data_IF_409085322665
#
_entry.id   IF_409085322665
#
_cell.length_a   1.000
_cell.length_b   1.000
_cell.length_c   1.000
_cell.angle_alpha   90.00
_cell.angle_beta   90.00
_cell.angle_gamma   90.00
#
_symmetry.space_group_name_H-M   'P 1'
#
loop_
_entity.id
_entity.type
_entity.pdbx_description
1 polymer ?
#
# COMPACT_ATOMS: atom_id res chain seq x y z
N UNK A 1 -14.38 -22.02 -8.16
CA UNK A 1 -15.36 -21.01 -7.74
C UNK A 1 -15.49 -20.00 -8.68
N UNK A 2 -16.13 -19.34 -9.55
CA UNK A 2 -15.93 -18.63 -10.85
C UNK A 2 -17.26 -17.34 -9.60
N UNK A 3 -16.83 -16.16 -9.67
CA UNK A 3 -17.03 -15.07 -9.13
C UNK A 3 -17.59 -14.01 -9.89
N UNK A 4 -17.87 -13.27 -10.24
CA UNK A 4 -18.26 -12.42 -11.47
C UNK A 4 -18.02 -11.20 -10.37
N UNK A 5 -16.45 -10.17 -10.66
CA UNK A 5 -16.75 -8.95 -9.50
C UNK A 5 -17.52 -7.90 -10.44
N UNK A 6 -18.88 -6.54 -9.36
CA UNK A 6 -19.51 -6.28 -9.27
C UNK A 6 -19.14 -5.24 -10.06
N UNK A 7 -17.67 -4.74 -10.32
CA UNK A 7 -17.20 -3.71 -11.60
C UNK A 7 -16.51 -3.93 -12.68
N UNK A 8 -17.04 -3.94 -13.74
CA UNK A 8 -16.48 -4.83 -15.07
C UNK A 8 -16.26 -6.19 -15.30
N UNK A 9 -16.94 -6.25 -16.74
CA UNK A 9 -17.15 -7.79 -16.35
C UNK A 9 -15.63 -8.50 -16.64
N UNK A 10 -15.16 -8.81 -15.60
CA UNK A 10 -13.75 -9.76 -15.87
C UNK A 10 -14.51 -11.13 -15.03
N UNK A 11 -13.78 -11.98 -15.32
CA UNK A 11 -14.43 -13.52 -14.80
C UNK A 11 -13.27 -14.46 -13.87
N UNK A 12 -13.55 -14.38 -13.16
CA UNK A 12 -12.19 -15.06 -11.67
C UNK A 12 -12.53 -16.52 -11.66
N UNK A 13 -11.52 -17.46 -12.15
CA UNK A 13 -11.39 -18.43 -11.79
C UNK A 13 -10.15 -19.33 -10.81
N UNK A 14 -10.67 -19.46 -9.81
CA UNK A 14 -10.00 -19.82 -8.92
C UNK A 14 -9.60 -21.38 -8.25
N UNK A 15 -8.74 -22.26 -8.37
CA UNK A 15 -8.23 -23.42 -9.03
C UNK A 15 -7.53 -23.87 -7.47
N UNK A 16 -8.19 -24.10 -6.62
CA UNK A 16 -7.16 -24.89 -5.73
C UNK A 16 -6.43 -26.17 -5.76
N UNK A 17 -5.31 -26.74 -5.53
CA UNK A 17 -4.74 -27.72 -5.30
C UNK A 17 -5.66 -28.75 -4.46
N UNK A 18 -6.71 -29.57 -4.79
CA UNK A 18 -6.27 -30.95 -6.02
C UNK A 18 -7.28 -31.42 -6.63
N UNK A 19 -8.23 -30.24 -6.91
CA UNK A 19 -9.22 -30.70 -7.97
C UNK A 19 -9.08 -30.25 -9.36
N UNK A 20 -8.36 -30.55 -10.26
CA UNK A 20 -8.38 -30.49 -11.45
C UNK A 20 -9.32 -31.28 -12.54
N UNK A 21 -10.21 -32.06 -11.51
CA UNK A 21 -11.50 -32.38 -12.24
C UNK A 21 -12.09 -31.37 -12.38
N UNK A 22 -11.90 -30.47 -12.36
CA UNK A 22 -12.96 -28.99 -12.10
C UNK A 22 -12.50 -28.55 -13.60
N UNK A 23 -11.27 -28.22 -14.05
CA UNK A 23 -10.79 -28.08 -15.33
C UNK A 23 -11.41 -28.54 -16.79
N UNK A 24 -11.98 -29.56 -16.48
CA UNK A 24 -12.54 -30.13 -17.79
C UNK A 24 -14.41 -29.45 -17.55
N UNK A 25 -14.62 -28.96 -16.76
CA UNK A 25 -16.11 -28.19 -16.68
C UNK A 25 -15.91 -26.78 -17.20
N UNK A 26 -14.51 -26.55 -17.17
CA UNK A 26 -13.99 -25.31 -18.14
C UNK A 26 -13.79 -25.25 -19.26
N UNK A 27 -13.38 -26.37 -19.94
CA UNK A 27 -13.47 -26.26 -21.35
C UNK A 27 -14.61 -25.79 -21.77
N UNK A 28 -15.46 -26.81 -21.59
CA UNK A 28 -16.70 -26.60 -22.13
C UNK A 28 -17.18 -24.91 -22.12
N UNK A 29 -16.98 -24.24 -20.82
CA UNK A 29 -17.22 -22.90 -20.76
C UNK A 29 -16.07 -21.92 -21.64
N UNK A 30 -15.56 -22.22 -21.71
CA UNK A 30 -13.93 -21.59 -22.69
C UNK A 30 -14.98 -21.39 -24.11
N UNK A 31 -15.40 -22.37 -24.28
CA UNK A 31 -15.56 -22.54 -26.00
C UNK A 31 -17.04 -21.61 -26.42
N UNK A 32 -17.79 -21.55 -25.03
CA UNK A 32 -19.12 -20.59 -25.46
C UNK A 32 -19.24 -19.08 -25.49
N UNK A 33 -18.24 -18.71 -24.51
CA UNK A 33 -18.74 -17.23 -24.18
C UNK A 33 -16.94 -16.57 -24.09
N UNK A 34 -16.47 -15.82 -25.24
CA UNK A 34 -15.01 -15.29 -25.73
C UNK A 34 -15.45 -13.83 -25.38
N UNK A 35 -16.11 -13.36 -25.46
CA UNK A 35 -16.42 -11.78 -25.15
C UNK A 35 -15.96 -11.03 -23.77
N UNK A 36 -15.77 -11.95 -22.76
CA UNK A 36 -14.75 -11.46 -21.78
C UNK A 36 -13.87 -12.08 -21.14
N UNK A 37 -12.59 -11.07 -21.06
CA UNK A 37 -11.15 -11.84 -20.59
C UNK A 37 -11.58 -13.15 -19.31
N UNK A 38 -10.68 -13.95 -19.24
CA UNK A 38 -10.80 -14.56 -17.93
C UNK A 38 -9.78 -14.37 -17.15
N UNK A 39 -9.72 -14.20 -15.64
CA UNK A 39 -8.57 -13.90 -14.78
C UNK A 39 -8.25 -15.41 -13.92
N UNK A 40 -7.62 -15.88 -14.01
CA UNK A 40 -7.80 -17.42 -13.52
C UNK A 40 -6.41 -17.32 -12.37
N UNK A 41 -6.64 -17.41 -11.05
CA UNK A 41 -5.74 -17.39 -9.95
C UNK A 41 -5.89 -19.31 -9.39
N UNK A 42 -4.56 -19.91 -9.66
CA UNK A 42 -4.23 -20.86 -9.43
C UNK A 42 -3.22 -21.03 -8.08
N UNK A 43 -3.75 -21.60 -6.92
CA UNK A 43 -3.12 -21.58 -5.45
C UNK A 43 -2.87 -22.62 -5.41
N UNK A 44 -1.35 -22.53 -4.94
CA UNK A 44 -0.49 -23.51 -4.35
C UNK A 44 -0.19 -23.36 -2.72
N UNK A 45 -0.49 -24.28 -1.94
CA UNK A 45 -0.15 -23.67 -0.15
C UNK A 45 0.58 -25.13 -0.48
N UNK A 46 2.08 -25.18 0.30
CA UNK A 46 2.55 -25.92 0.82
C UNK A 46 3.40 -26.72 -0.42
N UNK A 47 4.07 -27.84 -0.29
CA UNK A 47 4.91 -28.45 -1.14
C UNK A 47 4.17 -30.02 -1.38
N UNK A 48 2.67 -29.92 -1.01
CA UNK A 48 2.03 -31.51 -1.29
C UNK A 48 1.15 -30.50 -2.88
N UNK A 49 0.97 -29.36 -2.92
CA UNK A 49 1.12 -28.84 -3.89
C UNK A 49 1.87 -28.61 -5.14
N UNK A 50 2.86 -29.22 -4.89
CA UNK A 50 3.97 -29.14 -6.15
C UNK A 50 3.22 -30.38 -7.21
N UNK A 51 2.76 -30.97 -6.43
CA UNK A 51 2.08 -32.33 -7.47
C UNK A 51 1.63 -31.89 -8.68
N UNK A 52 0.50 -30.54 -8.38
CA UNK A 52 -0.21 -30.53 -9.70
C UNK A 52 0.38 -29.03 -10.34
N UNK A 53 1.43 -28.72 -10.39
CA UNK A 53 2.30 -28.26 -11.17
C UNK A 53 2.11 -28.61 -13.26
N UNK A 54 2.72 -29.86 -13.42
CA UNK A 54 2.73 -30.61 -14.67
C UNK A 54 0.96 -30.24 -14.98
N UNK A 55 0.00 -30.25 -13.93
CA UNK A 55 -1.46 -30.43 -14.76
C UNK A 55 -1.82 -28.84 -15.28
N UNK A 56 -1.12 -27.83 -14.00
CA UNK A 56 -1.71 -26.37 -14.19
C UNK A 56 -1.09 -25.60 -15.60
N UNK A 57 0.18 -26.58 -15.81
CA UNK A 57 1.18 -26.18 -16.83
C UNK A 57 0.57 -26.60 -18.31
N UNK A 58 0.01 -27.89 -18.17
CA UNK A 58 -0.99 -28.44 -19.77
C UNK A 58 -1.96 -27.73 -19.59
N UNK A 59 -2.92 -27.15 -18.96
CA UNK A 59 -3.99 -26.37 -18.49
C UNK A 59 -3.54 -24.58 -19.02
N UNK A 60 -2.41 -23.96 -18.84
CA UNK A 60 -1.95 -23.00 -19.41
C UNK A 60 -1.85 -22.99 -20.56
N UNK A 61 -1.29 -23.78 -20.77
CA UNK A 61 -0.45 -24.66 -22.45
C UNK A 61 -1.76 -24.41 -23.17
N UNK A 62 -3.02 -25.16 -23.13
CA UNK A 62 -4.29 -25.39 -23.65
C UNK A 62 -5.16 -23.98 -24.23
N UNK A 63 -4.72 -22.87 -22.40
CA UNK A 63 -5.86 -21.96 -22.56
C UNK A 63 -4.71 -20.71 -24.12
N UNK A 64 -3.27 -20.82 -23.85
CA UNK A 64 -2.26 -20.11 -24.88
C UNK A 64 -3.47 -20.80 -26.61
N UNK A 65 -3.55 -21.82 -26.41
CA UNK A 65 -4.34 -22.55 -28.10
C UNK A 65 -5.95 -21.75 -28.49
N UNK A 66 -6.31 -21.29 -27.62
CA UNK A 66 -7.71 -21.22 -27.81
C UNK A 66 -7.76 -19.12 -28.14
N UNK A 67 -8.80 -18.91 -28.44
CA UNK A 67 -8.60 -17.04 -29.08
C UNK A 67 -9.24 -16.56 -28.12
N UNK A 68 -9.33 -16.96 -26.65
CA UNK A 68 -10.02 -16.27 -25.54
C UNK A 68 -8.84 -15.74 -24.80
N UNK A 69 -9.00 -14.27 -24.92
CA UNK A 69 -8.28 -13.63 -23.74
C UNK A 69 -8.12 -13.59 -22.23
N UNK A 70 -7.31 -14.14 -22.22
CA UNK A 70 -6.80 -14.73 -20.14
C UNK A 70 -5.26 -14.16 -19.65
N UNK A 71 -5.70 -14.20 -17.83
CA UNK A 71 -4.61 -14.40 -17.59
C UNK A 71 -4.21 -14.89 -16.63
N UNK A 72 -3.18 -15.88 -16.60
CA UNK A 72 -2.45 -16.42 -14.74
C UNK A 72 -2.23 -15.53 -13.75
N UNK A 73 -3.07 -15.67 -13.32
CA UNK A 73 -2.21 -15.43 -11.71
C UNK A 73 -1.81 -16.30 -10.72
N UNK A 74 -1.01 -16.38 -9.69
CA UNK A 74 -0.36 -17.96 -8.89
C UNK A 74 -0.74 -16.87 -7.31
N UNK A 75 -1.07 -17.69 -6.80
CA UNK A 75 -0.77 -17.58 -4.92
C UNK A 75 -0.13 -18.77 -4.50
N UNK A 76 1.60 -18.59 -4.36
CA UNK A 76 1.76 -19.36 -3.66
C UNK A 76 2.65 -19.44 -1.84
N UNK A 77 2.17 -20.52 -1.16
CA UNK A 77 2.50 -20.45 0.01
C UNK A 77 3.40 -21.43 0.42
N UNK A 78 4.06 -21.21 1.82
CA UNK A 78 5.23 -21.80 2.21
C UNK A 78 6.11 -22.73 1.27
N UNK A 79 6.53 -22.39 0.27
CA UNK A 79 7.06 -22.70 -0.75
C UNK A 79 9.10 -22.53 -0.75
N UNK A 80 9.71 -23.23 -0.33
CA UNK A 80 11.38 -22.92 -0.25
C UNK A 80 11.65 -22.58 -1.58
N UNK A 81 11.77 -23.05 -2.92
CA UNK A 81 11.86 -22.98 -4.45
C UNK A 81 11.26 -22.67 -5.73
N UNK A 82 10.73 -21.43 -6.04
CA UNK A 82 10.32 -21.25 -7.49
C UNK A 82 10.86 -21.62 -8.72
N UNK A 83 11.77 -22.23 -8.94
CA UNK A 83 12.11 -22.59 -9.61
C UNK A 83 10.79 -23.82 -10.27
N UNK A 84 10.42 -24.48 -9.78
CA UNK A 84 9.50 -25.90 -10.51
C UNK A 84 8.18 -25.23 -10.79
N UNK A 85 7.98 -23.86 -10.67
CA UNK A 85 6.90 -22.45 -11.07
C UNK A 85 7.77 -21.92 -12.55
N UNK A 86 8.55 -22.59 -12.92
CA UNK A 86 9.63 -21.67 -13.83
C UNK A 86 8.04 -21.28 -15.27
N UNK A 87 8.14 -22.27 -15.80
CA UNK A 87 7.23 -22.47 -16.95
C UNK A 87 5.82 -21.51 -16.83
N UNK A 88 5.73 -21.88 -15.46
CA UNK A 88 4.21 -21.04 -14.94
C UNK A 88 4.49 -19.39 -15.06
N UNK A 89 5.36 -19.09 -14.22
CA UNK A 89 5.90 -18.07 -14.11
C UNK A 89 5.68 -17.08 -15.51
N UNK A 90 6.70 -17.91 -16.41
CA UNK A 90 6.34 -17.00 -17.38
C UNK A 90 5.13 -16.83 -18.42
N UNK A 91 4.23 -17.28 -17.90
CA UNK A 91 3.21 -17.23 -17.98
C UNK A 91 2.36 -16.31 -17.80
N UNK A 92 2.41 -15.72 -16.51
CA UNK A 92 2.12 -15.52 -15.06
C UNK A 92 1.92 -13.65 -15.49
N UNK A 93 0.76 -12.91 -14.96
CA UNK A 93 0.92 -11.57 -15.10
C UNK A 93 1.13 -11.26 -13.59
N UNK A 94 0.33 -11.64 -12.80
CA UNK A 94 0.59 -11.32 -11.40
C UNK A 94 1.18 -12.73 -10.43
N UNK A 95 1.73 -12.57 -9.48
CA UNK A 95 2.19 -13.44 -7.91
C UNK A 95 2.38 -13.34 -7.42
N UNK A 96 1.49 -13.74 -6.33
CA UNK A 96 1.57 -13.77 -4.67
C UNK A 96 2.53 -14.44 -4.08
N UNK A 97 3.30 -14.20 -3.20
CA UNK A 97 3.94 -15.23 -2.62
C UNK A 97 4.54 -15.02 -0.84
N UNK A 98 3.97 -15.84 -0.82
CA UNK A 98 3.51 -16.15 0.93
C UNK A 98 4.68 -16.99 1.93
N UNK A 99 5.52 -16.72 2.36
CA UNK A 99 7.16 -17.50 3.50
C UNK A 99 7.33 -18.19 1.79
N UNK A 100 7.70 -17.23 0.50
CA UNK A 100 8.46 -18.00 -0.39
C UNK A 100 9.55 -17.25 -0.81
N UNK A 101 10.54 -18.54 -1.26
CA UNK A 101 12.12 -17.63 -1.59
C UNK A 101 11.51 -17.15 -3.34
N UNK A 102 12.09 -15.71 -3.33
CA UNK A 102 12.30 -15.55 -5.00
C UNK A 102 13.26 -15.94 -5.53
N UNK A 103 13.55 -17.23 -5.92
CA UNK A 103 14.40 -17.92 -6.85
C UNK A 103 13.71 -18.02 -8.07
N UNK A 104 13.66 -17.09 -8.92
CA UNK A 104 13.75 -17.82 -10.43
C UNK A 104 14.53 -17.09 -11.65
N UNK A 105 14.40 -17.60 -12.67
CA UNK A 105 15.90 -17.19 -13.41
C UNK A 105 15.12 -16.06 -14.50
N UNK A 106 13.53 -16.37 -15.40
CA UNK A 106 12.81 -15.41 -16.03
C UNK A 106 11.64 -15.35 -16.07
N UNK A 107 11.16 -14.69 -15.80
CA UNK A 107 9.44 -13.73 -15.66
C UNK A 107 9.27 -12.76 -16.36
N UNK A 108 9.21 -13.23 -17.77
CA UNK A 108 8.97 -12.09 -18.84
C UNK A 108 7.57 -11.12 -19.06
N UNK A 109 6.16 -11.65 -18.23
CA UNK A 109 5.31 -11.24 -18.75
C UNK A 109 4.50 -10.69 -16.96
N UNK A 110 5.42 -11.05 -16.17
CA UNK A 110 5.27 -10.62 -14.75
C UNK A 110 4.82 -8.90 -14.86
N UNK A 111 3.89 -8.27 -14.23
CA UNK A 111 3.34 -7.24 -14.21
C UNK A 111 3.30 -6.96 -12.67
N UNK A 112 2.75 -7.76 -11.59
CA UNK A 112 2.72 -7.40 -10.10
C UNK A 112 3.46 -8.70 -9.50
N UNK A 113 4.04 -7.83 -8.41
CA UNK A 113 4.41 -9.37 -7.77
C UNK A 113 3.94 -8.92 -6.12
N UNK A 114 3.36 -9.69 -5.75
CA UNK A 114 3.70 -9.18 -4.05
C UNK A 114 4.40 -10.55 -3.24
N UNK A 115 5.47 -9.83 -2.18
CA UNK A 115 6.08 -10.89 -1.19
C UNK A 115 5.55 -10.24 0.35
N UNK A 116 5.06 -11.14 0.80
CA UNK A 116 5.15 -11.11 2.00
C UNK A 116 5.38 -12.31 3.61
N UNK A 117 5.30 -11.95 4.31
CA UNK A 117 5.47 -12.24 5.58
C UNK A 117 7.11 -13.66 5.62
N UNK A 118 8.15 -12.86 5.26
CA UNK A 118 9.37 -13.85 5.19
C UNK A 118 10.23 -13.38 6.21
N UNK A 119 10.90 -14.00 7.12
CA UNK A 119 11.83 -14.21 8.45
C UNK A 119 13.06 -13.83 7.43
N UNK A 120 13.52 -14.18 6.53
CA UNK A 120 14.70 -14.09 5.82
C UNK A 120 14.93 -12.67 5.37
N UNK A 121 15.96 -12.51 4.68
CA UNK A 121 16.45 -11.43 3.93
C UNK A 121 15.89 -11.41 2.51
N UNK A 122 15.26 -10.52 2.11
CA UNK A 122 14.59 -10.60 1.24
C UNK A 122 15.78 -9.96 -0.16
N UNK A 123 16.13 -10.53 -0.80
CA UNK A 123 17.26 -10.21 -1.72
C UNK A 123 15.77 -9.97 -3.25
N UNK A 124 16.12 -8.90 -4.02
CA UNK A 124 15.20 -8.46 -5.49
C UNK A 124 16.13 -8.96 -6.46
N UNK A 125 17.22 -9.70 -6.50
CA UNK A 125 17.75 -9.32 -8.07
C UNK A 125 17.50 -10.63 -8.63
N UNK A 126 16.02 -11.22 -8.30
CA UNK A 126 15.59 -11.97 -9.42
C UNK A 126 14.42 -10.72 -10.44
N UNK A 127 14.30 -9.87 -9.80
CA UNK A 127 13.62 -8.91 -10.42
C UNK A 127 14.07 -8.11 -12.27
N UNK A 128 15.45 -8.02 -12.05
CA UNK A 128 15.89 -7.62 -12.72
C UNK A 128 15.34 -8.07 -14.28
N UNK A 129 15.36 -9.72 -14.35
CA UNK A 129 14.73 -10.45 -15.52
C UNK A 129 13.39 -9.47 -15.96
N UNK A 130 12.54 -9.12 -14.74
CA UNK A 130 11.26 -8.67 -15.36
C UNK A 130 11.04 -7.20 -15.64
N UNK A 131 11.44 -7.28 -17.03
CA UNK A 131 11.12 -5.71 -17.88
C UNK A 131 9.95 -5.65 -18.07
N UNK A 132 8.76 -6.06 -17.82
CA UNK A 132 7.57 -5.51 -17.95
C UNK A 132 6.66 -5.53 -16.46
N UNK A 133 7.46 -5.44 -15.56
CA UNK A 133 7.22 -5.27 -14.03
C UNK A 133 6.78 -3.68 -13.36
N UNK A 134 5.58 -3.47 -13.49
CA UNK A 134 4.50 -2.13 -13.14
C UNK A 134 4.38 -2.24 -11.47
N UNK A 135 4.15 -3.18 -10.65
CA UNK A 135 4.26 -2.99 -9.14
C UNK A 135 4.93 -3.78 -8.46
N UNK A 136 5.37 -3.53 -7.83
CA UNK A 136 5.97 -4.20 -6.65
C UNK A 136 5.17 -4.34 -5.11
N UNK A 137 4.97 -5.17 -4.54
CA UNK A 137 4.62 -4.75 -2.89
C UNK A 137 5.11 -5.60 -2.33
N UNK A 138 5.74 -5.67 -1.68
CA UNK A 138 6.65 -6.28 -0.10
C UNK A 138 6.08 -6.11 1.32
N UNK A 139 5.14 -7.12 2.01
CA UNK A 139 4.95 -6.59 3.13
C UNK A 139 5.63 -7.48 4.59
N UNK A 140 5.86 -6.93 5.14
CA UNK A 140 6.65 -7.17 6.67
C UNK A 140 7.98 -8.61 6.21
N UNK A 141 8.45 -8.05 6.14
CA UNK A 141 9.50 -8.60 5.27
C UNK A 141 11.20 -8.13 5.79
N UNK A 142 12.32 -8.69 5.82
CA UNK A 142 13.76 -7.99 6.31
C UNK A 142 14.19 -7.69 4.95
N UNK A 143 14.70 -6.61 4.86
CA UNK A 143 14.54 -6.15 3.63
C UNK A 143 16.00 -5.14 3.15
N UNK A 144 17.31 -5.61 2.22
CA UNK A 144 18.06 -5.60 1.94
C UNK A 144 17.91 -4.23 1.03
N UNK A 145 18.38 -3.25 0.39
CA UNK A 145 18.62 -2.33 -0.49
C UNK A 145 18.58 -3.08 -1.66
N UNK A 146 17.09 -3.01 -2.33
CA UNK A 146 17.68 -3.72 -4.19
C UNK A 146 18.46 -2.86 -5.23
N UNK A 147 19.48 -2.87 -5.19
CA UNK A 147 19.97 -2.24 -6.31
C UNK A 147 19.39 -2.58 -7.84
N UNK A 148 19.15 -3.91 -8.02
CA UNK A 148 18.17 -4.21 -8.97
C UNK A 148 17.01 -3.93 -9.10
N UNK A 149 16.07 -2.84 -8.14
CA UNK A 149 14.79 -2.13 -8.42
C UNK A 149 14.99 -1.28 -9.71
N UNK A 150 16.35 -0.77 -9.54
CA UNK A 150 17.15 0.34 -10.59
C UNK A 150 16.64 0.47 -12.04
N UNK A 151 17.11 -0.53 -11.96
CA UNK A 151 16.54 -1.09 -14.14
C UNK A 151 15.18 -1.78 -14.17
N UNK A 152 14.32 -1.42 -13.36
CA UNK A 152 13.01 -1.27 -13.99
C UNK A 152 12.28 -0.02 -14.22
N UNK A 153 12.42 0.24 -15.65
CA UNK A 153 12.35 1.18 -15.77
C UNK A 153 10.68 1.01 -15.87
N UNK A 154 10.24 0.46 -16.26
CA UNK A 154 8.17 0.54 -16.21
C UNK A 154 7.64 0.30 -15.05
N UNK A 155 8.68 0.21 -14.00
CA UNK A 155 7.87 0.32 -12.51
C UNK A 155 7.15 1.74 -12.14
N UNK A 156 5.94 1.64 -12.12
CA UNK A 156 5.06 2.62 -11.54
C UNK A 156 4.72 2.89 -9.75
N UNK A 157 4.68 1.55 -9.53
CA UNK A 157 3.74 1.51 -8.23
C UNK A 157 5.31 0.83 -7.08
N UNK A 158 5.32 1.13 -6.11
CA UNK A 158 5.90 0.29 -5.10
C UNK A 158 5.26 0.47 -3.52
N UNK A 159 5.04 -0.98 -2.98
CA UNK A 159 4.69 -0.77 -1.66
C UNK A 159 5.80 -1.75 -0.92
N UNK A 160 5.73 -0.69 0.69
CA UNK A 160 6.54 -1.38 1.02
C UNK A 160 6.29 -1.55 2.45
N UNK A 161 5.34 -2.46 2.87
CA UNK A 161 5.11 -2.18 4.53
C UNK A 161 5.35 -2.79 5.77
N UNK A 162 5.42 -2.41 6.72
CA UNK A 162 5.79 -3.07 8.09
C UNK A 162 7.52 -3.89 7.63
N UNK A 163 8.03 -3.58 6.61
CA UNK A 163 9.46 -3.85 6.21
C UNK A 163 10.50 -3.05 7.16
N UNK A 164 11.74 -3.85 7.88
CA UNK A 164 12.87 -3.51 8.76
C UNK A 164 14.37 -3.74 7.74
N UNK A 165 15.15 -2.76 7.80
CA UNK A 165 16.30 -2.86 7.28
C UNK A 165 16.59 -2.40 5.79
N UNK A 166 16.12 -1.00 5.63
CA UNK A 166 15.60 -0.20 4.11
C UNK A 166 15.69 1.18 4.51
N UNK A 167 16.70 1.87 3.89
CA UNK A 167 15.81 3.19 2.88
C UNK A 167 15.70 3.26 1.52
N UNK A 168 14.78 4.69 1.43
CA UNK A 168 14.19 4.34 0.31
C UNK A 168 15.47 5.12 -1.24
N UNK A 169 16.80 5.01 -0.83
CA UNK A 169 18.18 5.82 -1.69
C UNK A 169 18.03 5.13 -2.72
N UNK A 170 17.53 3.82 -2.94
CA UNK A 170 17.71 3.30 -4.27
C UNK A 170 16.66 3.57 -5.40
N UNK A 171 15.61 4.44 -4.71
CA UNK A 171 14.90 5.05 -5.77
C UNK A 171 14.59 5.83 -6.66
N UNK A 172 16.41 6.78 -5.92
CA UNK A 172 16.50 7.95 -7.27
C UNK A 172 16.71 8.18 -8.52
N UNK A 173 16.79 7.08 -9.00
CA UNK A 173 16.93 6.60 -10.18
C UNK A 173 15.54 5.99 -11.02
N UNK A 174 14.39 5.88 -10.03
CA UNK A 174 13.57 5.07 -10.39
C UNK A 174 12.54 6.26 -11.06
N UNK A 175 12.99 6.73 -12.58
CA UNK A 175 11.89 8.20 -13.11
C UNK A 175 10.38 7.46 -13.41
N UNK A 176 9.97 6.49 -13.58
CA UNK A 176 8.94 6.22 -13.99
C UNK A 176 7.77 5.83 -12.80
N UNK A 177 8.26 6.44 -11.53
CA UNK A 177 7.76 5.91 -10.24
C UNK A 177 6.33 6.64 -10.27
N UNK A 178 4.99 6.34 -10.06
CA UNK A 178 4.58 7.06 -9.55
C UNK A 178 3.42 6.98 -8.52
N UNK A 179 3.39 5.65 -7.84
CA UNK A 179 2.79 5.88 -6.63
C UNK A 179 4.25 4.66 -5.46
N UNK A 180 4.65 5.19 -4.42
CA UNK A 180 5.57 4.74 -3.22
C UNK A 180 4.26 4.74 -2.06
N UNK A 181 4.76 2.95 -1.08
CA UNK A 181 4.01 3.42 0.04
C UNK A 181 4.77 2.42 0.48
N UNK A 182 5.22 3.63 1.52
CA UNK A 182 6.39 2.71 3.07
C UNK A 182 5.74 3.06 4.18
N UNK A 183 4.73 2.74 3.84
CA UNK A 183 3.70 2.51 5.51
C UNK A 183 4.77 1.05 6.55
N UNK A 184 4.54 2.14 7.92
CA UNK A 184 4.95 0.96 9.22
C UNK A 184 6.35 0.87 8.82
N UNK A 185 7.08 1.20 7.89
CA UNK A 185 8.59 0.78 7.89
C UNK A 185 9.33 2.17 9.32
N UNK A 186 9.52 1.41 10.27
CA UNK A 186 9.77 2.44 11.64
C UNK A 186 11.44 2.73 11.69
N UNK A 187 11.81 1.65 10.99
CA UNK A 187 13.51 2.75 10.93
C UNK A 187 13.87 3.24 9.93
N UNK A 188 12.96 3.59 8.89
CA UNK A 188 12.93 4.58 8.00
C UNK A 188 13.02 5.81 9.07
N UNK A 189 14.21 6.82 8.42
CA UNK A 189 14.14 7.96 9.12
C UNK A 189 14.34 9.12 7.99
N UNK A 190 14.49 8.80 6.26
CA UNK A 190 14.52 9.69 5.14
C UNK A 190 14.04 9.58 4.21
N UNK A 191 13.39 10.47 3.39
CA UNK A 191 12.74 10.16 2.21
C UNK A 191 13.46 10.53 1.12
N UNK A 192 14.89 10.97 1.55
CA UNK A 192 15.97 11.34 -0.07
C UNK A 192 15.92 10.64 -1.31
N UNK A 193 15.39 9.32 -1.24
CA UNK A 193 15.25 8.89 -2.45
C UNK A 193 14.48 9.40 -3.40
N UNK A 194 13.33 9.46 -2.83
CA UNK A 194 12.02 10.42 -4.07
C UNK A 194 12.59 11.90 -4.53
N UNK A 195 13.74 12.60 -4.14
CA UNK A 195 14.00 13.49 -4.40
C UNK A 195 14.23 13.92 -6.23
N UNK A 196 13.27 14.60 -6.50
CA UNK A 196 13.04 14.58 -8.14
C UNK A 196 12.14 14.13 -9.02
N UNK A 197 11.81 12.92 -8.19
CA UNK A 197 10.70 11.80 -8.56
C UNK A 197 9.44 12.76 -9.76
N UNK A 198 9.54 13.00 -10.84
CA UNK A 198 8.63 14.38 -11.29
C UNK A 198 7.83 13.52 -11.48
N UNK A 199 7.10 12.76 -11.89
CA UNK A 199 5.93 10.80 -11.85
C UNK A 199 5.17 10.78 -11.08
N UNK A 200 5.83 11.25 -9.46
CA UNK A 200 5.33 10.81 -8.44
C UNK A 200 4.14 11.36 -8.37
N UNK A 201 3.40 11.00 -8.11
CA UNK A 201 1.52 11.36 -7.69
C UNK A 201 1.12 11.06 -6.47
N UNK A 202 1.54 9.60 -5.66
CA UNK A 202 1.28 9.54 -4.24
C UNK A 202 2.42 8.57 -3.86
N UNK A 203 2.25 9.41 -2.55
CA UNK A 203 3.32 8.81 -1.65
C UNK A 203 3.00 8.99 0.50
N UNK A 204 3.26 7.59 0.58
CA UNK A 204 2.20 7.20 1.80
C UNK A 204 3.25 6.52 2.55
N UNK A 205 4.21 7.11 3.57
CA UNK A 205 5.28 6.76 4.31
C UNK A 205 4.25 7.10 5.95
N UNK A 206 3.37 6.07 5.94
CA UNK A 206 2.63 6.30 7.16
C UNK A 206 3.41 5.67 8.43
N UNK A 207 2.86 6.22 9.11
CA UNK A 207 3.79 5.53 10.49
C UNK A 207 5.35 5.54 10.85
N UNK A 208 6.23 6.15 9.90
CA UNK A 208 7.50 6.03 10.03
C UNK A 208 8.10 7.27 10.79
N UNK A 209 9.27 7.13 11.00
CA UNK A 209 10.15 8.18 11.61
C UNK A 209 11.40 8.75 11.12
N UNK A 210 10.45 9.69 10.45
CA UNK A 210 10.61 10.50 9.24
C UNK A 210 10.47 12.26 10.28
N UNK A 211 11.13 13.19 9.91
CA UNK A 211 11.23 14.22 10.94
C UNK A 211 11.31 15.41 9.37
N UNK A 212 11.43 15.13 8.28
CA UNK A 212 11.49 16.25 7.19
C UNK A 212 10.93 15.25 6.19
N UNK A 213 10.34 16.40 5.15
CA UNK A 213 10.11 15.94 3.83
C UNK A 213 10.36 16.44 2.99
N UNK A 214 11.55 17.99 2.88
CA UNK A 214 11.86 18.45 2.11
C UNK A 214 12.55 18.01 0.89
N UNK A 215 12.61 16.69 0.77
CA UNK A 215 12.75 15.86 -0.62
C UNK A 215 11.92 15.74 -1.60
N UNK A 216 10.59 16.21 -0.86
CA UNK A 216 9.16 16.21 -1.76
C UNK A 216 9.22 17.17 -2.62
N UNK A 217 9.90 18.40 -2.24
CA UNK A 217 9.76 19.57 -3.21
C UNK A 217 9.84 19.58 -4.90
N UNK A 218 10.68 18.73 -5.48
CA UNK A 218 10.69 18.49 -6.81
C UNK A 218 9.95 17.25 -7.38
N UNK A 219 8.84 16.99 -6.40
CA UNK A 219 7.62 15.54 -6.88
C UNK A 219 6.58 16.51 -7.85
N UNK A 220 6.57 17.32 -8.79
CA UNK A 220 5.58 18.03 -9.10
C UNK A 220 4.10 18.04 -9.67
N UNK A 221 4.34 16.32 -9.94
CA UNK A 221 3.11 15.51 -10.32
C UNK A 221 2.74 14.98 -8.82
N UNK A 222 2.62 16.03 -7.68
CA UNK A 222 2.36 15.00 -6.70
C UNK A 222 0.78 15.31 -6.15
N UNK A 223 0.10 14.25 -5.75
CA UNK A 223 -1.45 14.53 -5.86
C UNK A 223 -1.89 14.05 -4.13
N UNK A 224 -1.39 13.59 -3.81
CA UNK A 224 -1.66 12.78 -2.43
C UNK A 224 -0.33 13.00 -2.19
N UNK A 225 -0.20 13.02 -0.38
CA UNK A 225 0.30 12.51 0.19
C UNK A 225 -0.10 12.23 2.12
N UNK A 226 0.09 11.05 2.44
CA UNK A 226 -0.27 10.65 3.69
C UNK A 226 1.03 10.49 4.20
N UNK A 227 1.45 11.42 5.20
CA UNK A 227 2.59 11.24 6.56
C UNK A 227 1.95 11.15 8.08
N UNK A 228 0.77 10.71 8.09
CA UNK A 228 -0.05 10.31 9.44
C UNK A 228 0.78 8.95 10.33
N UNK A 229 0.90 9.69 11.29
CA UNK A 229 1.59 8.97 12.73
C UNK A 229 3.37 9.08 12.31
N UNK A 230 3.60 10.16 11.73
CA UNK A 230 4.94 10.86 11.67
C UNK A 230 4.83 11.75 12.82
N UNK A 231 5.22 10.65 14.04
CA UNK A 231 5.73 11.80 15.37
C UNK A 231 6.67 12.92 15.52
N UNK A 232 7.39 12.69 14.84
CA UNK A 232 8.58 13.12 14.61
C UNK A 232 8.88 14.22 13.47
N UNK A 233 7.75 14.34 12.57
CA UNK A 233 7.61 15.42 11.51
C UNK A 233 6.79 16.70 11.96
N UNK A 234 7.49 17.98 11.86
CA UNK A 234 7.59 18.88 12.85
C UNK A 234 7.14 20.08 11.68
N UNK A 235 7.14 19.89 10.55
CA UNK A 235 6.75 21.04 9.17
C UNK A 235 6.66 20.45 7.81
N UNK A 236 5.77 20.70 6.90
CA UNK A 236 5.44 20.57 5.82
C UNK A 236 6.43 21.28 4.63
N UNK A 237 7.17 21.92 4.69
CA UNK A 237 8.40 22.58 3.89
C UNK A 237 8.30 22.17 2.37
N UNK A 238 8.10 20.90 2.56
CA UNK A 238 8.72 20.27 1.57
C UNK A 238 7.54 20.43 0.09
N UNK A 239 5.83 20.29 0.98
CA UNK A 239 5.10 20.21 -0.14
C UNK A 239 4.90 22.00 -0.37
N UNK A 240 5.76 23.06 -0.55
CA UNK A 240 5.11 24.15 -0.54
C UNK A 240 4.81 24.40 -2.57
N UNK A 241 3.83 25.16 -2.41
CA UNK A 241 3.43 25.56 -4.04
C UNK A 241 3.27 24.24 -5.18
N UNK A 242 3.05 22.46 -4.31
CA UNK A 242 2.53 22.17 -5.27
C UNK A 242 1.87 22.26 -5.57
N UNK A 243 0.91 22.82 -7.15
CA UNK A 243 0.13 22.74 -7.88
C UNK A 243 -0.85 21.65 -8.66
N UNK A 244 -0.46 20.72 -8.37
CA UNK A 244 -1.06 19.43 -8.43
C UNK A 244 -1.60 18.50 -7.29
N UNK A 245 -1.44 19.32 -5.88
CA UNK A 245 -1.97 18.38 -4.72
C UNK A 245 -2.51 18.74 -4.09
N UNK A 246 -3.71 17.39 -4.11
CA UNK A 246 -5.25 17.68 -3.80
C UNK A 246 -5.20 17.16 -1.99
N UNK A 247 -4.44 15.84 -1.55
CA UNK A 247 -4.91 15.20 -0.68
C UNK A 247 -3.46 15.28 0.60
N UNK A 248 -3.65 16.00 1.17
CA UNK A 248 -2.35 15.91 2.44
C UNK A 248 -3.36 15.41 3.80
N UNK A 249 -2.70 14.30 4.04
CA UNK A 249 -3.00 13.90 5.74
C UNK A 249 -1.83 13.53 6.78
N UNK A 250 -1.77 14.86 7.47
CA UNK A 250 -0.94 14.57 8.49
C UNK A 250 -1.19 14.43 9.91
N UNK A 251 -2.05 13.80 10.00
CA UNK A 251 -2.57 13.88 11.37
C UNK A 251 -1.54 13.14 12.06
N UNK A 252 -1.56 12.86 13.57
CA UNK A 252 -0.64 12.41 14.57
C UNK A 252 0.61 12.93 14.44
N UNK A 253 0.86 13.87 13.56
CA UNK A 253 2.75 14.42 13.45
C UNK A 253 2.19 15.71 14.84
N UNK A 254 3.67 16.12 14.48
CA UNK A 254 4.18 17.33 15.66
C UNK A 254 4.36 18.67 14.69
N UNK A 255 3.25 19.03 13.74
CA UNK A 255 3.34 19.99 12.99
C UNK A 255 2.80 21.30 13.64
N UNK A 256 2.95 22.35 13.76
CA UNK A 256 2.80 23.30 14.39
C UNK A 256 2.08 24.66 13.13
N UNK A 257 2.68 24.20 11.79
CA UNK A 257 2.14 25.37 11.09
C UNK A 257 1.71 24.34 9.87
N UNK A 258 0.75 25.03 8.92
CA UNK A 258 0.53 24.55 7.41
C UNK A 258 0.66 25.74 6.63
N UNK A 259 1.50 26.17 7.05
CA UNK A 259 1.53 27.85 5.67
C UNK A 259 2.39 27.32 4.63
N UNK A 260 3.02 25.70 4.73
CA UNK A 260 3.84 25.55 3.67
C UNK A 260 2.13 24.66 2.46
N UNK A 261 1.65 24.66 2.73
CA UNK A 261 0.30 24.27 1.92
C UNK A 261 -0.09 25.23 1.42
N UNK A 262 -0.32 26.38 1.72
CA UNK A 262 -0.45 27.65 1.10
C UNK A 262 -0.98 27.90 -0.25
N UNK A 263 -0.01 27.55 -1.39
CA UNK A 263 0.51 27.70 -2.43
C UNK A 263 -0.14 26.32 -3.38
N UNK A 264 -0.70 25.12 -2.98
CA UNK A 264 -1.04 24.06 -3.39
C UNK A 264 -2.61 24.54 -3.84
N UNK A 265 -2.48 25.12 -4.84
CA UNK A 265 -4.10 25.70 -5.23
C UNK A 265 -4.84 24.91 -5.94
N UNK A 266 -4.35 23.20 -6.03
CA UNK A 266 -5.44 22.00 -6.23
C UNK A 266 -5.78 21.24 -4.68
N UNK A 267 -5.65 21.94 -3.64
CA UNK A 267 -5.57 21.19 -3.03
C UNK A 267 -7.42 21.17 -2.27
N UNK A 268 -8.20 19.94 -2.17
CA UNK A 268 -9.26 19.87 -1.54
C UNK A 268 -9.63 19.28 -0.15
N UNK A 269 -8.56 18.39 0.66
CA UNK A 269 -8.33 17.82 1.53
C UNK A 269 -7.63 17.41 2.33
N UNK A 270 -7.79 18.19 3.63
CA UNK A 270 -6.40 17.83 4.96
C UNK A 270 -7.04 17.35 5.94
N UNK A 271 -5.91 16.52 6.27
CA UNK A 271 -6.29 15.76 7.66
C UNK A 271 -5.28 16.18 8.52
N UNK A 272 -5.45 17.28 10.10
CA UNK A 272 -4.08 17.76 10.84
C UNK A 272 -4.84 17.16 12.19
N UNK A 273 -5.54 16.32 12.33
CA UNK A 273 -6.35 15.81 13.80
C UNK A 273 -5.08 15.32 14.39
N UNK A 274 -5.23 15.46 15.90
CA UNK A 274 -4.09 15.02 17.09
C UNK A 274 -2.69 15.73 16.80
N UNK A 275 -2.74 17.13 15.80
CA UNK A 275 -1.69 17.60 15.97
C UNK A 275 -1.13 19.05 16.70
N UNK A 276 -0.81 18.70 18.05
CA UNK A 276 -0.93 19.30 19.34
C UNK A 276 -0.87 20.75 19.24
N UNK A 277 0.15 21.15 18.36
CA UNK A 277 0.68 21.94 18.43
C UNK A 277 0.40 23.26 17.37
N UNK A 278 -0.89 22.63 16.48
CA UNK A 278 -1.30 23.53 15.07
C UNK A 278 -2.68 24.04 15.82
N UNK A 279 -2.21 25.18 15.88
CA UNK A 279 -3.38 26.34 16.23
C UNK A 279 -4.58 26.87 15.20
N UNK A 280 -4.00 27.78 14.39
CA UNK A 280 -4.85 27.66 12.80
C UNK A 280 -4.86 27.07 11.76
N UNK A 281 -5.78 26.92 11.30
CA UNK A 281 -5.88 26.75 9.89
C UNK A 281 -5.96 27.97 9.00
N UNK A 282 -5.97 29.02 9.30
CA UNK A 282 -6.06 30.59 8.37
C UNK A 282 -5.28 30.44 7.40
N UNK A 283 -4.06 29.58 7.05
CA UNK A 283 -3.90 29.27 5.75
C UNK A 283 -3.88 28.84 4.79
N UNK A 284 -5.10 28.26 5.25
CA UNK A 284 -5.79 27.32 3.84
C UNK A 284 -7.06 28.29 3.75
N UNK A 285 -7.53 29.75 4.22
CA UNK A 285 -9.05 30.36 3.95
C UNK A 285 -8.95 30.39 2.39
N UNK A 286 -7.49 30.74 2.22
CA UNK A 286 -7.85 31.92 0.50
C UNK A 286 -8.13 30.30 -0.87
N UNK A 287 -8.28 29.11 -0.48
CA UNK A 287 -7.97 27.64 -1.17
C UNK A 287 -9.40 28.01 -2.12
N UNK A 288 -9.59 28.12 -3.33
CA UNK A 288 -10.73 27.84 -4.14
C UNK A 288 -11.09 26.31 -4.49
N UNK A 289 -10.09 25.35 -4.09
CA UNK A 289 -10.71 24.09 -4.64
C UNK A 289 -10.83 23.46 -3.03
N UNK A 290 -10.53 23.87 -2.03
CA UNK A 290 -10.94 23.41 -0.70
C UNK A 290 -12.46 22.97 -0.41
N UNK A 291 -12.14 21.61 0.30
CA UNK A 291 -13.40 21.23 0.48
C UNK A 291 -13.68 20.40 1.97
N UNK A 292 -12.82 20.07 2.14
CA UNK A 292 -12.75 19.36 3.87
C UNK A 292 -11.33 19.83 4.56
N UNK A 293 -11.23 20.06 5.51
CA UNK A 293 -10.34 20.10 6.59
C UNK A 293 -10.86 19.44 8.07
N UNK A 294 -10.08 18.76 8.21
CA UNK A 294 -10.26 17.56 9.53
C UNK A 294 -9.22 17.68 10.64
N UNK A 295 -10.03 18.66 11.80
CA UNK A 295 -8.95 18.59 12.57
C UNK A 295 -9.92 18.29 13.81
N UNK A 296 -8.62 18.36 15.01
CA UNK A 296 -9.14 18.09 16.03
C UNK A 296 -10.09 18.88 16.68
N UNK A 297 -11.11 18.30 17.77
CA UNK A 297 -12.31 19.44 17.78
C UNK A 297 -11.83 20.33 19.22
N UNK A 298 -10.98 20.90 19.71
CA UNK A 298 -10.24 21.59 20.48
C UNK A 298 -8.59 22.05 19.99
N UNK A 299 -8.19 21.40 18.44
CA UNK A 299 -7.05 21.85 18.31
C UNK A 299 -6.80 23.45 17.72
N UNK A 300 -7.95 23.83 16.80
CA UNK A 300 -7.91 25.10 16.17
C UNK A 300 -9.20 25.91 16.96
N UNK A 301 -9.10 27.40 16.56
CA UNK A 301 -10.11 28.12 17.14
C UNK A 301 -11.06 27.91 15.78
N UNK A 302 -12.43 27.62 16.66
CA UNK A 302 -13.62 27.66 15.76
C UNK A 302 -14.09 29.11 15.21
N UNK A 303 -13.80 30.28 15.70
CA UNK A 303 -14.13 31.10 15.46
C UNK A 303 -13.06 31.41 13.47
N UNK A 304 -12.17 30.70 13.39
CA UNK A 304 -11.47 30.67 11.62
C UNK A 304 -12.52 29.52 11.21
N UNK A 305 -13.76 29.35 11.21
CA UNK A 305 -14.24 28.59 10.12
C UNK A 305 -15.14 29.69 9.23
N UNK A 306 -15.38 30.95 10.04
CA UNK A 306 -15.73 31.76 8.90
C UNK A 306 -15.09 32.16 8.09
N UNK A 307 -13.79 32.50 7.95
CA UNK A 307 -13.10 32.18 7.02
C UNK A 307 -13.11 31.52 5.25
N UNK A 308 -13.45 30.71 6.03
CA UNK A 308 -13.63 29.65 4.87
C UNK A 308 -15.40 30.18 3.87
N UNK A 309 -14.84 29.65 2.95
CA UNK A 309 -16.33 29.65 1.61
C UNK A 309 -17.16 28.53 2.40
N UNK A 310 -18.45 29.20 1.86
CA UNK A 310 -19.65 28.07 1.91
C UNK A 310 -19.26 27.12 1.05
N UNK A 311 -19.31 25.54 1.98
CA UNK A 311 -18.89 24.17 1.69
C UNK A 311 -18.03 23.82 1.63
N UNK A 312 -16.99 24.61 2.53
CA UNK A 312 -15.83 23.71 2.99
C UNK A 312 -16.26 23.49 5.26
N UNK A 313 -16.01 22.21 4.53
CA UNK A 313 -16.46 21.03 5.91
C UNK A 313 -15.29 21.34 6.92
N UNK A 314 -15.34 22.32 8.00
CA UNK A 314 -14.05 22.51 9.03
C UNK A 314 -14.51 21.04 10.34
N UNK A 315 -14.07 19.58 10.15
CA UNK A 315 -14.84 18.77 10.89
C UNK A 315 -13.93 18.45 12.16
N UNK A 316 -14.20 18.83 13.27
CA UNK A 316 -13.71 18.53 14.58
C UNK A 316 -14.24 17.06 15.19
N UNK A 317 -13.15 16.28 15.33
CA UNK A 317 -13.58 15.07 15.50
C UNK A 317 -12.67 15.45 16.93
N UNK A 318 -13.93 14.10 18.14
CA UNK A 318 -13.53 14.10 19.59
C UNK A 318 -11.96 13.22 19.05
N UNK A 319 -11.41 13.65 20.31
CA UNK A 319 -10.21 12.31 20.89
C UNK A 319 -10.63 10.99 21.27
N UNK A 320 -10.01 10.24 20.73
CA UNK A 320 -10.49 8.69 20.85
C UNK A 320 -10.71 8.63 22.74
N UNK A 321 -11.65 8.47 23.04
CA UNK A 321 -11.92 8.10 24.60
C UNK A 321 -10.55 7.45 25.16
N UNK A 322 -10.40 7.55 26.21
CA UNK A 322 -9.66 6.98 26.90
C UNK A 322 -10.65 5.77 27.79
N UNK A 323 -10.03 4.57 27.23
CA UNK A 323 -10.86 3.19 27.66
C UNK A 323 -9.86 3.01 29.37
N UNK A 324 -10.16 3.96 30.07
CA UNK A 324 -9.20 3.88 31.37
C UNK A 324 -10.42 4.84 31.84
N UNK A 325 -11.59 4.72 32.41
CA UNK A 325 -12.21 4.35 33.70
C UNK A 325 -13.20 3.36 33.90
N UNK A 326 -12.55 2.13 34.36
CA UNK A 326 -13.61 1.19 35.11
C UNK A 326 -13.44 2.47 36.40
N UNK A 327 -14.76 2.61 36.49
CA UNK A 327 -15.40 2.95 37.67
C UNK A 327 -14.95 1.73 38.84
N UNK A 328 -14.07 1.96 40.48
CA UNK A 328 -14.20 1.73 41.27
C UNK A 328 -15.65 2.17 42.04
N UNK A 329 -16.21 1.24 41.64
CA UNK A 329 -18.18 1.12 42.33
C UNK A 329 -17.66 0.10 43.36
N UNK A 330 -17.68 1.26 44.35
CA UNK A 330 -17.89 0.41 45.94
C UNK A 330 -18.64 -0.09 46.33
N UNK A 331 -19.09 -1.54 46.38
CA UNK A 331 -19.77 -2.38 46.58
C UNK A 331 -18.87 -3.76 47.42
N UNK A 332 -18.72 -3.22 48.33
CA UNK A 332 -18.89 -4.79 49.50
C UNK A 332 -18.99 -4.39 51.04
N UNK A 333 -20.54 -5.00 51.09
CA UNK A 333 -21.19 -4.40 53.08
C UNK A 333 -20.16 -5.59 53.64
N UNK A 334 -19.86 -5.00 54.80
CA UNK A 334 -20.31 -6.03 56.52
C UNK A 334 -19.67 -7.39 56.50
N UNK A 335 -18.23 -7.79 56.67
CA UNK A 335 -18.68 -9.19 57.79
C UNK A 335 -17.39 -8.38 58.59
N UNK A 336 -18.16 -8.77 60.32
CA UNK A 336 -17.52 -8.53 61.38
C UNK A 336 -17.14 -9.87 61.70
N UNK A 337 -15.86 -9.94 62.17
CA UNK A 337 -15.32 -10.63 62.86
C UNK A 337 -13.80 -10.07 64.15
N UNK A 338 -14.44 -9.81 65.11
CA UNK A 338 -13.82 -9.48 66.44
C UNK A 338 -12.98 -10.18 66.68
N UNK A 339 -11.28 -9.66 66.91
CA UNK A 339 -10.16 -10.83 67.62
C UNK A 339 -10.50 -10.38 69.15
N UNK A 340 -10.52 -10.62 70.02
CA UNK A 340 -10.81 -11.65 71.27
C UNK A 340 -10.08 -10.39 72.21
N UNK A 341 -10.11 -11.41 73.66
CA UNK A 341 -10.05 -10.15 74.72
C UNK A 341 -9.02 -9.45 75.38
#
# INVERSE_FOLDING_TARGET
>A
MITSDACGSRRSLNVDSPNISGLECVQWWLERQRDYPLKIIATFNDTKSLVDIPASERFSQQLCEKPVAHSLNLTIEGVKSLRSFATLLQQTGEVILRQCELAFDEAGRLRTLELSKRTDTVGLDPLVSCSNLTSVIVEFCHFAPPESLRRLRNMRELVIRGCTGTNVDFLKECMSLESVDVSGCTVLTTLSGLNGLRNLKVVIPKGVNITEICCLAGCTALETVDVSYCEGLTTLSGLNGLRNLKRVNASRTSITDIGALAGCVALERVDVRYCRGLTSVLPLSGMQNLTEITVERRGVNRSEESAFKPGVFVCGVDPPGNVHSVHTGSDETLDSEVEDP
#
